data_IF_091140927788
#
_entry.id   IF_091140927788
#
_cell.length_a   1.000
_cell.length_b   1.000
_cell.length_c   1.000
_cell.angle_alpha   90.00
_cell.angle_beta   90.00
_cell.angle_gamma   90.00
#
_symmetry.space_group_name_H-M   'P 1'
#
loop_
_entity.id
_entity.type
_entity.pdbx_description
1 polymer ?
#
# COMPACT_ATOMS: atom_id res chain seq x y z
N UNK A 1 -46.15 46.35 -33.15
CA UNK A 1 -46.38 45.05 -33.01
C UNK A 1 -46.13 44.59 -32.00
N UNK A 2 -47.13 44.98 -30.64
CA UNK A 2 -47.02 44.86 -29.23
C UNK A 2 -47.43 43.49 -28.58
N UNK A 3 -46.49 42.55 -28.26
CA UNK A 3 -47.22 41.43 -27.74
C UNK A 3 -47.68 41.55 -26.28
N UNK A 4 -48.83 40.80 -25.81
CA UNK A 4 -49.62 41.08 -24.92
C UNK A 4 -48.79 39.88 -24.05
N UNK A 5 -48.55 40.72 -22.53
CA UNK A 5 -48.04 39.75 -21.32
C UNK A 5 -49.58 39.16 -20.78
N UNK A 6 -49.59 37.91 -20.74
CA UNK A 6 -50.77 36.72 -19.99
C UNK A 6 -50.40 37.07 -18.45
N UNK A 7 -51.37 37.79 -18.09
CA UNK A 7 -51.28 37.14 -16.33
C UNK A 7 -51.76 35.74 -15.84
N UNK A 8 -50.41 35.38 -15.22
CA UNK A 8 -50.54 33.87 -14.62
C UNK A 8 -51.80 34.24 -13.29
N UNK A 9 -52.55 33.33 -13.42
CA UNK A 9 -54.47 33.02 -12.41
C UNK A 9 -53.08 32.54 -11.06
N UNK A 10 -54.17 33.28 -9.82
CA UNK A 10 -53.61 33.02 -8.45
C UNK A 10 -53.97 31.19 -8.26
N UNK A 11 -53.39 30.68 -7.77
CA UNK A 11 -53.25 29.35 -6.86
C UNK A 11 -54.05 29.30 -5.66
N UNK A 12 -55.31 29.39 -5.40
CA UNK A 12 -56.05 28.86 -4.01
C UNK A 12 -55.62 27.17 -3.66
N UNK A 13 -54.70 27.88 -2.72
CA UNK A 13 -54.67 26.71 -1.54
C UNK A 13 -55.21 26.87 -0.24
N UNK A 14 -56.45 25.92 0.33
CA UNK A 14 -57.17 25.86 0.90
C UNK A 14 -57.03 25.12 1.75
N UNK A 15 -56.36 24.98 3.16
CA UNK A 15 -56.04 24.51 4.40
C UNK A 15 -56.47 25.62 5.79
N UNK A 16 -57.35 25.43 6.16
CA UNK A 16 -57.36 24.41 7.41
C UNK A 16 -56.26 24.86 8.80
N UNK A 17 -57.25 25.25 9.97
CA UNK A 17 -57.03 25.95 11.21
C UNK A 17 -55.97 25.06 11.46
N UNK A 18 -54.91 25.41 11.68
CA UNK A 18 -53.82 25.06 13.08
C UNK A 18 -52.88 26.08 13.28
N UNK A 19 -52.69 27.10 14.14
CA UNK A 19 -51.45 27.37 14.42
C UNK A 19 -49.91 26.67 14.25
N UNK A 20 -48.96 26.89 13.86
CA UNK A 20 -47.31 26.29 14.60
C UNK A 20 -46.50 27.64 15.21
N UNK A 21 -46.12 26.58 16.43
CA UNK A 21 -45.20 27.47 16.71
C UNK A 21 -44.16 28.12 16.26
N UNK A 22 -43.75 29.69 17.08
CA UNK A 22 -42.02 30.34 16.28
C UNK A 22 -41.11 29.34 16.42
N UNK A 23 -40.21 28.73 15.11
CA UNK A 23 -38.99 28.90 15.27
C UNK A 23 -37.99 29.91 14.63
N UNK A 24 -37.09 30.05 14.92
CA UNK A 24 -36.41 31.08 14.45
C UNK A 24 -35.84 30.86 13.09
N UNK A 25 -35.74 32.18 12.16
CA UNK A 25 -35.67 32.02 10.84
C UNK A 25 -33.94 31.95 10.74
N UNK A 26 -33.70 31.24 10.22
CA UNK A 26 -32.06 30.73 9.56
C UNK A 26 -31.97 31.51 8.22
N UNK A 27 -31.84 32.25 8.19
CA UNK A 27 -31.21 33.06 5.95
C UNK A 27 -30.34 32.37 5.62
N UNK A 28 -30.79 31.24 4.66
CA UNK A 28 -30.38 30.51 4.12
C UNK A 28 -30.03 31.66 2.46
N UNK A 29 -28.70 31.93 2.62
CA UNK A 29 -28.45 32.35 0.83
C UNK A 29 -28.78 31.90 0.11
N UNK A 30 -29.65 31.43 -0.39
CA UNK A 30 -29.66 31.34 -2.01
C UNK A 30 -29.21 31.97 -3.20
N UNK A 31 -27.53 31.79 -3.52
CA UNK A 31 -27.47 31.96 -4.25
C UNK A 31 -27.55 32.27 -5.51
N UNK A 32 -28.07 32.87 -6.66
CA UNK A 32 -28.69 32.41 -7.91
C UNK A 32 -28.60 31.49 -8.90
N UNK A 33 -29.59 30.70 -9.40
CA UNK A 33 -29.30 29.66 -9.66
C UNK A 33 -29.53 29.98 -11.22
N UNK A 34 -28.19 29.68 -11.80
CA UNK A 34 -28.03 29.85 -12.94
C UNK A 34 -28.52 28.72 -13.90
N UNK A 35 -29.87 29.77 -14.90
CA UNK A 35 -30.30 28.57 -15.24
C UNK A 35 -29.58 27.90 -16.54
N UNK A 36 -29.00 26.83 -16.71
CA UNK A 36 -28.39 26.25 -17.88
C UNK A 36 -29.20 25.65 -18.55
N UNK A 37 -28.93 25.89 -20.10
CA UNK A 37 -29.94 25.37 -21.22
C UNK A 37 -29.46 23.79 -20.78
N UNK A 38 -31.12 22.88 -20.74
CA UNK A 38 -31.00 21.40 -20.74
C UNK A 38 -31.01 21.10 -22.40
N UNK A 39 -30.02 20.92 -22.74
CA UNK A 39 -29.54 20.42 -23.98
C UNK A 39 -27.70 19.94 -24.80
N UNK A 40 -27.07 20.48 -23.85
CA UNK A 40 -25.88 19.74 -24.49
C UNK A 40 -24.76 18.63 -23.41
N UNK A 41 -24.72 17.50 -23.64
CA UNK A 41 -23.98 16.35 -22.85
C UNK A 41 -22.67 16.71 -22.89
N UNK A 42 -21.82 17.28 -21.92
CA UNK A 42 -20.68 17.38 -21.31
C UNK A 42 -20.34 16.12 -21.29
N UNK A 43 -19.32 15.82 -22.63
CA UNK A 43 -18.59 14.70 -22.83
C UNK A 43 -16.88 15.30 -22.30
N UNK A 44 -17.07 15.93 -21.37
CA UNK A 44 -16.00 16.55 -20.97
C UNK A 44 -15.16 16.09 -19.64
N UNK A 45 -15.29 14.58 -19.43
CA UNK A 45 -14.50 14.25 -18.27
C UNK A 45 -14.08 12.53 -18.51
N UNK A 46 -13.07 12.32 -19.40
CA UNK A 46 -12.85 10.66 -19.37
C UNK A 46 -13.15 10.23 -18.19
N UNK A 47 -14.84 9.32 -18.26
CA UNK A 47 -14.76 8.59 -17.61
C UNK A 47 -13.77 8.16 -16.69
N UNK A 48 -13.13 7.88 -15.27
CA UNK A 48 -12.02 7.32 -15.04
C UNK A 48 -12.77 6.18 -14.41
N UNK A 49 -12.77 5.37 -15.78
CA UNK A 49 -13.36 4.07 -15.14
C UNK A 49 -12.36 2.90 -14.32
N UNK A 50 -12.33 3.55 -12.99
CA UNK A 50 -11.58 2.15 -12.46
C UNK A 50 -11.46 0.66 -13.05
N UNK A 51 -10.38 0.26 -13.75
CA UNK A 51 -9.76 -0.23 -14.42
C UNK A 51 -10.13 -1.45 -13.55
N UNK A 52 -10.89 -2.27 -14.75
CA UNK A 52 -12.10 -3.43 -14.15
C UNK A 52 -10.85 -4.42 -13.77
N UNK A 53 -11.18 -4.32 -12.50
CA UNK A 53 -10.06 -5.42 -11.83
C UNK A 53 -10.12 -6.75 -12.72
N UNK A 54 -9.31 -7.04 -13.77
CA UNK A 54 -9.41 -8.54 -13.94
C UNK A 54 -8.75 -9.19 -13.05
N UNK A 55 -10.06 -10.00 -12.31
CA UNK A 55 -9.02 -11.31 -11.84
C UNK A 55 -8.18 -12.07 -12.58
N UNK A 56 -7.49 -11.49 -13.57
CA UNK A 56 -5.88 -11.83 -13.81
C UNK A 56 -5.43 -13.12 -12.58
N UNK A 57 -6.17 -14.68 -12.77
CA UNK A 57 -5.29 -15.27 -11.52
C UNK A 57 -3.62 -15.12 -12.26
N UNK A 58 -3.34 -14.66 -11.22
CA UNK A 58 -1.62 -14.46 -11.62
C UNK A 58 -1.19 -15.92 -11.17
N UNK A 59 -0.93 -16.37 -12.28
CA UNK A 59 -0.58 -17.87 -12.63
C UNK A 59 0.87 -17.63 -11.45
N UNK A 60 0.51 -18.77 -10.64
CA UNK A 60 1.99 -19.01 -9.56
C UNK A 60 3.44 -19.15 -10.89
N UNK A 61 4.07 -18.35 -10.74
CA UNK A 61 5.26 -17.78 -11.29
C UNK A 61 5.58 -19.02 -10.90
N UNK A 62 5.98 -20.31 -10.98
CA UNK A 62 6.71 -21.34 -10.87
C UNK A 62 8.27 -20.77 -11.64
N UNK A 63 8.80 -20.14 -10.42
CA UNK A 63 10.34 -20.65 -10.00
C UNK A 63 10.65 -21.97 -9.51
N UNK A 64 10.89 -22.45 -10.91
CA UNK A 64 11.59 -23.52 -11.21
C UNK A 64 13.43 -22.66 -11.69
N UNK A 65 13.94 -22.30 -10.52
CA UNK A 65 15.01 -21.93 -10.42
C UNK A 65 16.02 -23.22 -9.93
N UNK A 66 16.20 -24.06 -10.73
CA UNK A 66 17.21 -24.65 -10.40
C UNK A 66 18.26 -25.32 -9.10
N UNK A 67 17.39 -26.76 -9.36
CA UNK A 67 18.18 -27.56 -7.86
C UNK A 67 19.48 -28.14 -8.96
N UNK A 68 21.00 -27.38 -8.42
CA UNK A 68 22.05 -28.50 -8.60
C UNK A 68 22.35 -29.26 -8.47
N UNK A 69 22.63 -30.42 -9.28
CA UNK A 69 22.38 -32.03 -9.12
C UNK A 69 23.48 -32.46 -8.41
N UNK A 70 23.01 -32.07 -7.10
CA UNK A 70 24.11 -32.56 -6.11
C UNK A 70 23.51 -34.51 -6.28
N UNK A 71 24.73 -34.89 -6.45
CA UNK A 71 24.67 -36.41 -6.21
C UNK A 71 24.44 -36.78 -5.29
N UNK A 72 23.55 -36.98 -4.53
CA UNK A 72 23.46 -37.86 -2.80
C UNK A 72 23.12 -38.88 -3.26
N UNK A 73 23.82 -40.57 -2.89
CA UNK A 73 23.09 -41.82 -2.52
C UNK A 73 22.11 -41.40 -1.38
N UNK A 74 20.80 -41.80 -1.88
CA UNK A 74 19.86 -42.14 -1.33
C UNK A 74 19.88 -43.70 0.04
N UNK A 75 20.24 -43.09 0.85
CA UNK A 75 20.35 -43.82 2.18
C UNK A 75 18.75 -43.40 2.57
N UNK A 76 18.28 -44.54 2.25
CA UNK A 76 16.60 -44.74 2.83
C UNK A 76 16.28 -44.35 4.37
N UNK A 77 16.80 -43.81 4.72
CA UNK A 77 16.77 -43.76 6.30
C UNK A 77 15.21 -43.57 6.40
N UNK A 78 14.84 -44.70 7.47
CA UNK A 78 13.14 -44.69 7.58
C UNK A 78 12.73 -43.90 8.10
N UNK A 79 11.11 -43.88 7.83
CA UNK A 79 10.11 -42.40 7.77
C UNK A 79 9.75 -42.35 9.35
N UNK A 80 10.33 -43.22 10.19
CA UNK A 80 10.43 -43.25 11.67
C UNK A 80 11.46 -41.58 12.25
N UNK A 81 10.27 -40.68 12.35
CA UNK A 81 10.14 -39.77 13.32
C UNK A 81 11.76 -38.80 13.09
N UNK A 82 11.08 -38.06 11.91
CA UNK A 82 11.93 -36.42 12.65
C UNK A 82 10.72 -35.56 12.68
N UNK A 83 11.27 -34.67 14.15
CA UNK A 83 10.78 -34.23 14.36
C UNK A 83 9.91 -33.10 13.50
N UNK A 84 9.05 -32.46 13.51
CA UNK A 84 7.97 -31.11 12.83
C UNK A 84 9.15 -30.18 12.68
N UNK A 85 10.29 -30.04 13.57
CA UNK A 85 10.79 -28.72 13.55
C UNK A 85 12.48 -29.23 12.62
N UNK A 86 12.42 -30.36 12.36
CA UNK A 86 13.46 -30.73 11.44
C UNK A 86 12.92 -30.44 10.09
N UNK A 87 12.01 -31.00 9.36
CA UNK A 87 11.07 -30.40 7.84
C UNK A 87 11.20 -28.88 8.24
N UNK A 88 10.68 -28.22 9.44
CA UNK A 88 10.32 -26.81 9.13
C UNK A 88 12.06 -26.41 8.80
N UNK A 89 12.81 -26.57 9.60
CA UNK A 89 14.36 -26.26 9.31
C UNK A 89 14.59 -26.15 8.01
N UNK A 90 14.59 -27.35 7.53
CA UNK A 90 15.09 -27.96 5.84
C UNK A 90 14.17 -27.19 5.22
N UNK A 91 13.16 -26.34 5.00
CA UNK A 91 12.87 -25.56 4.69
C UNK A 91 13.29 -24.14 4.44
N UNK A 92 13.79 -24.01 5.72
CA UNK A 92 14.14 -22.24 6.14
C UNK A 92 15.33 -21.68 5.05
N UNK A 93 15.79 -21.99 4.26
CA UNK A 93 16.96 -21.68 2.93
C UNK A 93 15.44 -21.40 2.02
N UNK A 94 14.39 -21.71 1.81
CA UNK A 94 13.47 -21.68 0.83
C UNK A 94 12.78 -20.56 1.04
N UNK A 95 12.03 -20.70 2.34
CA UNK A 95 11.38 -19.86 2.91
C UNK A 95 12.07 -18.07 3.42
N UNK A 96 13.21 -18.15 3.60
CA UNK A 96 13.87 -16.84 3.73
C UNK A 96 14.04 -16.56 2.53
N UNK A 97 14.66 -17.04 1.41
CA UNK A 97 14.76 -16.55 -0.06
C UNK A 97 13.31 -15.97 -0.64
N UNK A 98 12.28 -16.55 -0.75
CA UNK A 98 10.76 -16.25 -0.75
C UNK A 98 10.43 -14.84 -0.50
N UNK A 99 10.33 -15.11 0.57
CA UNK A 99 9.76 -14.03 1.25
C UNK A 99 10.90 -13.00 1.01
N UNK A 100 12.37 -13.11 1.27
CA UNK A 100 12.87 -11.78 1.03
C UNK A 100 13.01 -10.93 -0.30
N UNK A 101 12.60 -12.02 -1.46
CA UNK A 101 12.39 -11.52 -2.82
C UNK A 101 10.93 -10.61 -2.78
N UNK A 102 9.68 -11.24 -1.98
CA UNK A 102 8.65 -10.54 -1.90
C UNK A 102 8.61 -9.40 -1.50
N UNK A 103 9.69 -9.25 -0.01
CA UNK A 103 9.97 -7.99 0.65
C UNK A 103 10.70 -6.85 -0.43
N UNK A 104 11.48 -7.21 -0.92
CA UNK A 104 12.14 -6.30 -1.97
C UNK A 104 11.15 -6.20 -3.23
N UNK A 105 10.63 -6.89 -3.75
CA UNK A 105 8.85 -5.96 -4.55
C UNK A 105 8.48 -5.34 -4.61
N UNK A 106 8.25 -5.77 -3.06
CA UNK A 106 7.19 -4.84 -1.97
C UNK A 106 7.98 -3.48 -1.99
N UNK A 107 9.30 -3.48 -1.97
CA UNK A 107 9.73 -1.85 -1.25
C UNK A 107 9.81 -0.95 -3.26
N UNK A 108 10.32 -1.86 -4.04
CA UNK A 108 10.54 -1.47 -5.14
C UNK A 108 9.14 -0.81 -5.62
N UNK A 109 7.86 -1.67 -5.75
CA UNK A 109 6.75 -0.87 -5.80
C UNK A 109 6.50 -0.03 -5.49
N UNK A 110 6.17 0.07 -3.71
CA UNK A 110 6.48 1.67 -3.12
C UNK A 110 7.04 2.76 -3.94
N UNK A 111 8.28 2.99 -4.30
CA UNK A 111 9.07 3.45 -4.46
C UNK A 111 8.63 4.20 -6.41
N UNK A 112 8.96 3.15 -7.21
CA UNK A 112 9.03 3.43 -8.67
C UNK A 112 7.75 3.66 -9.30
N UNK A 113 6.82 2.78 -8.55
CA UNK A 113 5.08 3.14 -9.00
C UNK A 113 4.22 3.92 -8.18
N UNK A 114 4.55 3.45 -6.64
CA UNK A 114 3.80 4.38 -5.87
C UNK A 114 4.17 5.92 -5.67
N UNK A 115 5.10 5.79 -5.31
CA UNK A 115 5.75 7.96 -5.19
C UNK A 115 5.79 8.15 -5.71
N UNK A 116 6.76 7.52 -7.37
CA UNK A 116 6.23 8.53 -8.93
C UNK A 116 4.94 9.07 -8.81
N UNK A 117 4.16 7.97 -8.77
CA UNK A 117 3.02 8.64 -9.07
C UNK A 117 1.94 9.72 -8.26
N UNK A 118 2.98 10.06 -6.97
CA UNK A 118 2.13 10.54 -6.26
C UNK A 118 2.82 11.89 -6.38
N UNK A 119 3.95 12.04 -6.87
CA UNK A 119 4.91 13.42 -7.33
C UNK A 119 3.99 13.91 -8.17
N UNK A 120 3.37 13.41 -9.47
CA UNK A 120 2.90 13.92 -10.72
C UNK A 120 1.01 14.47 -10.03
N UNK A 121 0.84 14.17 -8.47
CA UNK A 121 -0.38 15.01 -8.46
C UNK A 121 -0.74 15.84 -6.95
N UNK A 122 -1.65 16.52 -6.85
CA UNK A 122 -1.97 17.25 -5.73
C UNK A 122 -1.21 17.35 -4.77
N UNK A 123 -0.99 17.68 -3.95
CA UNK A 123 -0.65 17.24 -2.58
C UNK A 123 -2.25 16.54 -1.17
N UNK A 124 -3.08 17.70 -2.15
CA UNK A 124 -4.29 17.34 -0.94
C UNK A 124 -4.68 16.06 -1.88
N UNK A 125 -4.45 15.50 -2.66
CA UNK A 125 -5.17 13.85 -2.84
C UNK A 125 -3.34 13.05 -2.46
N UNK A 126 -1.94 13.39 -2.71
CA UNK A 126 -1.52 12.91 -2.84
C UNK A 126 -0.89 11.77 -1.32
N UNK A 127 -1.44 13.22 -0.55
CA UNK A 127 -1.00 12.93 0.94
C UNK A 127 -1.96 12.00 1.95
N UNK A 128 -3.86 11.60 1.34
CA UNK A 128 -4.53 10.89 1.90
C UNK A 128 -4.19 9.48 0.99
N UNK A 129 -3.95 9.56 -0.14
CA UNK A 129 -3.43 8.29 -0.79
C UNK A 129 -2.13 7.22 -0.32
N UNK A 130 -1.84 8.56 -0.02
CA UNK A 130 -0.41 7.93 0.36
C UNK A 130 -0.65 7.40 1.88
N UNK A 131 -1.04 7.80 2.51
CA UNK A 131 -1.44 7.30 4.38
C UNK A 131 -2.43 5.69 4.32
N UNK A 132 -2.92 5.69 3.25
CA UNK A 132 -4.21 4.41 3.00
C UNK A 132 -3.34 3.20 2.53
N UNK A 133 -2.56 4.04 1.38
CA UNK A 133 -1.62 2.69 0.80
C UNK A 133 -0.64 2.18 1.73
N UNK A 134 0.12 3.14 2.29
CA UNK A 134 1.14 3.06 3.76
C UNK A 134 0.78 2.12 4.42
N UNK A 135 -1.07 2.40 4.84
CA UNK A 135 -1.38 1.51 6.21
C UNK A 135 -0.96 -0.16 5.82
N UNK A 136 -1.95 -0.33 4.32
CA UNK A 136 -1.97 -2.03 3.92
C UNK A 136 -0.68 -2.24 3.85
N UNK A 137 0.11 -1.60 2.78
CA UNK A 137 1.64 -2.61 2.69
C UNK A 137 2.81 -2.86 4.24
N UNK A 138 2.67 -1.84 4.84
CA UNK A 138 3.46 -1.60 5.53
C UNK A 138 2.94 -3.33 6.51
N UNK A 139 1.77 -3.58 6.48
CA UNK A 139 1.30 -5.13 7.22
C UNK A 139 1.81 -5.93 6.58
N UNK A 140 1.52 -6.71 5.08
CA UNK A 140 2.66 -7.51 4.18
C UNK A 140 3.60 -7.26 4.32
N UNK A 141 4.36 -6.16 4.25
CA UNK A 141 5.53 -6.07 4.28
C UNK A 141 7.11 -6.71 5.17
N UNK A 142 5.89 -5.72 6.72
CA UNK A 142 6.66 -6.27 7.43
C UNK A 142 6.48 -7.96 8.28
N UNK A 143 5.31 -8.63 7.53
CA UNK A 143 5.26 -9.82 7.91
C UNK A 143 6.02 -10.60 7.13
N UNK A 144 6.84 -9.91 5.85
CA UNK A 144 7.20 -10.91 5.05
C UNK A 144 8.66 -10.52 5.31
N UNK A 145 9.28 -9.57 6.27
CA UNK A 145 10.47 -9.01 6.70
C UNK A 145 10.38 -10.36 7.87
N UNK A 146 9.82 -9.92 8.96
CA UNK A 146 9.45 -11.43 9.88
C UNK A 146 9.76 -12.97 9.67
N UNK A 147 8.79 -13.25 8.48
CA UNK A 147 8.86 -14.54 7.89
C UNK A 147 10.40 -14.72 7.24
N UNK A 148 10.86 -13.88 6.35
CA UNK A 148 12.46 -14.01 6.18
C UNK A 148 13.34 -14.55 7.27
N UNK A 149 13.44 -13.00 8.31
CA UNK A 149 14.25 -12.98 9.35
C UNK A 149 14.55 -14.78 10.37
N UNK A 150 12.81 -14.47 11.00
CA UNK A 150 12.61 -16.17 11.80
C UNK A 150 13.07 -17.50 10.63
N UNK A 151 13.39 -17.47 9.60
CA UNK A 151 13.52 -18.68 8.39
C UNK A 151 14.62 -18.53 8.60
N UNK A 152 15.48 -17.49 7.84
CA UNK A 152 16.83 -17.27 7.91
C UNK A 152 17.30 -17.86 9.31
N UNK A 153 17.27 -17.78 10.25
CA UNK A 153 17.43 -17.55 11.81
C UNK A 153 17.77 -19.70 11.99
N UNK A 154 16.08 -20.05 11.56
CA UNK A 154 15.88 -21.37 11.25
C UNK A 154 17.03 -22.37 10.35
N UNK A 155 17.34 -21.45 9.45
CA UNK A 155 18.23 -22.10 8.13
C UNK A 155 19.94 -21.94 9.14
N UNK A 156 20.41 -21.56 9.59
CA UNK A 156 21.15 -21.34 10.40
C UNK A 156 21.57 -22.46 11.52
N UNK A 157 20.29 -22.96 11.94
CA UNK A 157 20.36 -24.02 12.88
C UNK A 157 20.71 -25.82 11.91
N UNK A 158 21.00 -25.48 10.49
CA UNK A 158 20.79 -26.58 9.57
C UNK A 158 22.27 -26.32 9.12
N UNK A 159 22.43 -25.28 8.61
CA UNK A 159 23.85 -24.86 7.84
C UNK A 159 25.24 -24.82 8.77
N UNK A 160 24.84 -24.09 9.94
CA UNK A 160 25.70 -23.63 11.41
C UNK A 160 26.32 -22.51 10.42
N UNK A 161 26.25 -22.14 9.50
CA UNK A 161 26.39 -20.65 9.04
C UNK A 161 26.18 -19.16 9.39
N UNK A 162 26.97 -18.40 10.05
CA UNK A 162 26.88 -17.50 10.58
C UNK A 162 26.15 -16.31 9.91
N UNK A 163 26.43 -16.21 8.63
CA UNK A 163 25.75 -15.61 7.51
C UNK A 163 24.48 -15.10 7.83
N UNK A 164 23.44 -16.61 7.73
CA UNK A 164 22.53 -16.54 8.14
C UNK A 164 21.74 -16.09 9.18
N UNK A 165 22.39 -15.72 9.96
CA UNK A 165 22.19 -14.72 11.00
C UNK A 165 22.25 -13.24 10.77
N UNK A 166 23.26 -13.05 10.20
CA UNK A 166 23.66 -11.97 9.88
C UNK A 166 22.62 -11.51 8.61
N UNK A 167 22.04 -11.90 7.67
CA UNK A 167 20.61 -11.42 6.74
C UNK A 167 19.88 -11.59 7.36
N UNK A 168 19.04 -12.57 8.48
CA UNK A 168 18.58 -12.37 9.18
C UNK A 168 18.20 -11.15 10.04
N UNK A 169 19.28 -10.82 10.53
CA UNK A 169 19.75 -9.46 11.55
C UNK A 169 18.85 -7.98 10.22
N UNK A 170 19.48 -8.35 8.84
CA UNK A 170 19.13 -7.59 8.45
C UNK A 170 17.40 -7.22 7.79
N UNK A 171 17.08 -8.37 7.67
CA UNK A 171 15.46 -8.45 7.67
C UNK A 171 14.53 -7.99 8.64
N UNK A 172 15.04 -8.46 10.06
CA UNK A 172 14.36 -8.41 11.22
C UNK A 172 14.54 -6.60 11.16
N UNK A 173 15.66 -5.89 11.06
CA UNK A 173 16.12 -4.55 11.38
C UNK A 173 14.94 -3.47 10.28
N UNK A 174 14.42 -4.07 9.20
CA UNK A 174 13.63 -3.41 8.63
C UNK A 174 12.34 -3.16 9.76
N UNK A 175 12.14 -3.89 10.13
CA UNK A 175 10.79 -3.63 11.52
C UNK A 175 11.25 -2.52 12.40
N UNK A 176 12.23 -2.68 12.94
CA UNK A 176 12.52 -1.26 14.10
C UNK A 176 12.87 0.05 12.91
N UNK A 177 13.29 0.02 11.86
CA UNK A 177 13.39 0.98 10.97
C UNK A 177 12.20 1.03 10.75
N UNK A 178 10.81 0.51 10.30
CA UNK A 178 9.76 1.12 9.98
C UNK A 178 9.29 2.04 11.74
N UNK A 179 9.67 1.60 12.43
CA UNK A 179 9.25 2.48 13.93
C UNK A 179 9.49 3.28 14.24
N UNK A 180 11.06 3.44 14.00
CA UNK A 180 11.81 5.07 14.18
C UNK A 180 11.79 6.00 13.43
N UNK A 181 11.16 5.33 11.97
CA UNK A 181 12.47 6.74 10.85
C UNK A 181 10.48 6.57 10.03
N UNK A 182 10.01 5.49 9.53
CA UNK A 182 8.48 5.97 8.84
C UNK A 182 7.54 6.32 9.21
N UNK A 183 7.07 5.81 10.82
CA UNK A 183 6.07 5.89 11.57
C UNK A 183 5.88 7.76 11.99
N UNK A 184 7.38 8.62 12.81
CA UNK A 184 7.38 9.69 12.81
C UNK A 184 6.52 10.63 11.49
N UNK A 185 7.65 10.60 10.66
CA UNK A 185 7.11 11.21 9.52
C UNK A 185 5.46 10.96 8.60
N UNK A 186 5.38 9.31 8.78
CA UNK A 186 3.68 9.34 8.40
C UNK A 186 2.62 10.05 9.65
N UNK A 187 2.97 9.67 10.67
CA UNK A 187 2.52 10.82 11.63
C UNK A 187 2.27 12.77 11.65
N UNK A 188 3.54 13.16 11.00
CA UNK A 188 3.60 14.54 10.42
C UNK A 188 2.85 14.62 9.38
N UNK A 189 2.56 13.49 8.13
CA UNK A 189 2.28 13.79 7.52
C UNK A 189 0.83 13.90 7.66
N UNK A 190 -0.01 12.93 8.11
CA UNK A 190 -1.17 13.40 8.66
C UNK A 190 -1.37 14.29 9.57
N UNK A 191 -0.91 14.79 10.02
CA UNK A 191 -1.18 16.36 10.54
C UNK A 191 -1.09 17.53 9.89
N UNK A 192 -0.37 17.33 8.50
CA UNK A 192 -0.22 18.19 7.15
C UNK A 192 -1.17 18.20 6.23
N UNK A 193 -2.01 16.92 6.63
CA UNK A 193 -3.30 17.14 5.58
C UNK A 193 -4.34 17.92 5.58
N UNK A 194 -4.54 18.84 6.94
CA UNK A 194 -4.94 20.13 6.72
C UNK A 194 -4.40 21.40 6.05
N UNK A 195 -3.14 21.11 5.51
CA UNK A 195 -2.61 22.26 4.57
C UNK A 195 -1.47 21.17 3.89
N UNK A 196 -2.58 20.64 2.89
CA UNK A 196 -2.06 20.26 2.29
C UNK A 196 -1.73 20.23 0.88
N UNK A 197 -1.58 21.94 0.63
CA UNK A 197 -1.15 22.51 0.05
C UNK A 197 0.34 23.36 0.45
N UNK A 198 0.84 23.20 1.88
CA UNK A 198 1.81 24.33 2.32
C UNK A 198 3.08 23.17 1.29
N UNK A 199 4.06 24.16 1.67
CA UNK A 199 5.67 23.81 0.92
C UNK A 199 6.14 22.57 2.12
N UNK A 200 5.87 22.73 3.28
CA UNK A 200 6.18 21.77 4.42
C UNK A 200 5.43 20.38 3.64
N UNK A 201 4.18 20.06 3.32
CA UNK A 201 3.43 18.92 2.99
C UNK A 201 4.27 18.24 1.92
N UNK A 202 4.64 19.37 0.87
CA UNK A 202 5.46 18.90 -0.14
C UNK A 202 6.92 18.18 -0.15
N UNK A 203 7.54 19.08 0.66
CA UNK A 203 9.25 18.54 0.89
C UNK A 203 8.94 17.41 1.90
N UNK A 204 8.19 17.36 2.91
CA UNK A 204 7.86 16.16 3.52
C UNK A 204 7.50 14.59 2.32
N UNK A 205 6.28 14.84 1.90
CA UNK A 205 6.06 13.98 0.90
C UNK A 205 7.43 13.52 -0.01
N UNK A 206 8.45 14.47 -0.62
CA UNK A 206 9.36 14.23 -1.71
C UNK A 206 10.16 13.53 -0.78
N UNK A 207 10.57 13.61 0.36
CA UNK A 207 11.59 13.02 1.65
C UNK A 207 10.63 11.50 1.52
N UNK A 208 9.33 10.90 1.32
CA UNK A 208 8.98 9.86 1.66
C UNK A 208 9.98 8.97 0.61
N UNK A 209 10.15 8.81 -0.63
CA UNK A 209 10.95 8.48 -1.39
C UNK A 209 12.28 7.57 -0.53
N UNK A 210 12.98 8.28 -0.24
CA UNK A 210 14.17 8.36 0.55
C UNK A 210 14.25 7.15 1.86
N UNK A 211 13.08 8.05 2.51
CA UNK A 211 12.68 6.86 3.79
C UNK A 211 12.63 5.15 3.48
N UNK A 212 11.74 5.40 2.21
CA UNK A 212 11.66 3.85 1.59
C UNK A 212 13.05 3.55 1.32
N UNK A 213 13.60 3.95 0.79
CA UNK A 213 14.82 3.55 0.05
C UNK A 213 15.87 2.62 1.25
N UNK A 214 15.67 3.60 2.01
CA UNK A 214 16.23 2.81 3.54
C UNK A 214 16.25 1.56 3.70
N UNK A 215 14.60 1.33 3.69
CA UNK A 215 13.95 -0.24 4.40
C UNK A 215 14.13 -0.98 3.45
N UNK A 216 14.24 -0.34 1.86
CA UNK A 216 14.56 -1.35 0.85
C UNK A 216 16.12 -2.04 0.56
N UNK A 217 16.57 -1.02 1.40
CA UNK A 217 18.23 -1.07 1.36
C UNK A 217 18.43 -2.52 2.27
N UNK A 218 17.77 -2.34 3.47
CA UNK A 218 18.05 -3.69 4.48
C UNK A 218 18.14 -5.06 4.09
N UNK A 219 16.18 -4.84 3.21
CA UNK A 219 16.00 -6.33 2.48
C UNK A 219 16.79 -6.92 1.30
N UNK A 220 17.29 -5.67 0.34
CA UNK A 220 18.03 -5.96 -0.58
C UNK A 220 19.30 -7.08 -0.23
N UNK A 221 19.88 -6.42 0.96
CA UNK A 221 21.25 -6.90 2.19
C UNK A 221 20.79 -8.25 2.48
N UNK A 222 19.75 -8.14 3.05
CA UNK A 222 19.09 -9.55 3.81
C UNK A 222 19.14 -10.54 2.47
N UNK A 223 18.52 -10.27 1.49
CA UNK A 223 18.25 -11.33 0.25
C UNK A 223 19.25 -11.38 -0.22
N UNK A 224 20.21 -10.94 -0.47
CA UNK A 224 21.61 -11.00 -1.12
C UNK A 224 22.42 -11.93 -0.20
N UNK A 225 22.28 -12.04 0.83
CA UNK A 225 23.15 -12.60 1.58
C UNK A 225 22.33 -14.26 1.81
N UNK A 226 21.19 -14.27 1.39
CA UNK A 226 20.66 -15.24 1.52
C UNK A 226 20.95 -16.07 0.43
N UNK A 227 21.02 -15.25 -0.95
CA UNK A 227 20.83 -15.89 -2.56
C UNK A 227 22.69 -16.71 -2.65
N UNK A 228 23.41 -15.72 -1.81
CA UNK A 228 24.71 -16.34 -2.03
C UNK A 228 24.95 -17.26 -0.79
N UNK A 229 24.54 -16.90 -0.38
CA UNK A 229 25.16 -18.31 1.08
C UNK A 229 23.95 -19.43 0.69
N UNK A 230 22.63 -19.37 0.09
CA UNK A 230 21.75 -20.55 -0.53
C UNK A 230 22.99 -21.46 -1.86
N UNK A 231 23.81 -20.29 -2.46
CA UNK A 231 24.72 -21.48 -3.71
C UNK A 231 25.48 -21.75 -2.95
N UNK A 232 26.53 -21.57 -1.80
CA UNK A 232 27.02 -22.42 -1.62
C UNK A 232 27.53 -23.68 -0.62
#
# INVERSE_FOLDING_TARGET
MGQKYSRPEPCYHGYGDQPPAKRPCICRRRSSGLILPRGSKPDLFPHYQRPKQRRESFPFIYVLLYTPHHDNTIRTMSVGQRSILDTIAAEGVHFALWSSIMSVGGGLGEIFVNHDARMHIAGEHAIPELLEAHKRSKYLTNLMLLVSGVSGALAYQQTKDNYWLIGSGLMLAGIPYCALVEYPVAEQLKFLTLDAKSEKARTLLASWGGIQLGKLALAVGGATIFYWFARR
#
